data_IF_413269054525
#
_entry.id   IF_413269054525
#
_cell.length_a   1.000
_cell.length_b   1.000
_cell.length_c   1.000
_cell.angle_alpha   90.00
_cell.angle_beta   90.00
_cell.angle_gamma   90.00
#
_symmetry.space_group_name_H-M   'P 1'
#
loop_
_entity.id
_entity.type
_entity.pdbx_description
1 polymer ?
#
# COMPACT_ATOMS: atom_id res chain seq x y z
N UNK A 1 -4.25 -9.61 11.03
CA UNK A 1 -5.62 -9.77 10.79
C UNK A 1 -5.42 -9.29 9.62
N UNK A 2 -5.42 -9.80 8.33
CA UNK A 2 -4.85 -9.64 6.87
C UNK A 2 -6.52 -9.17 6.68
N UNK A 3 -6.91 -8.33 5.72
CA UNK A 3 -8.09 -7.62 5.22
C UNK A 3 -8.02 -8.56 3.42
N UNK A 4 -8.54 -9.44 3.59
CA UNK A 4 -7.81 -10.57 1.94
C UNK A 4 -8.91 -9.80 1.10
N UNK A 5 -9.37 -8.34 0.99
CA UNK A 5 -9.94 -8.13 0.09
C UNK A 5 -8.89 -6.97 -0.98
N UNK A 6 -7.71 -7.12 -0.26
CA UNK A 6 -6.46 -6.57 -0.76
C UNK A 6 -5.39 -7.82 -0.70
N UNK A 7 -4.94 -8.07 -1.87
CA UNK A 7 -3.71 -8.75 -2.15
C UNK A 7 -2.54 -8.15 -1.66
N UNK A 8 -2.41 -6.76 -1.26
CA UNK A 8 -1.44 -5.90 -1.12
C UNK A 8 -0.94 -5.64 -0.05
N UNK A 9 -2.66 -5.93 0.74
CA UNK A 9 -1.86 -6.37 2.57
C UNK A 9 -2.21 -7.67 2.61
N UNK A 10 -2.68 -8.44 2.44
CA UNK A 10 -2.73 -9.83 2.31
C UNK A 10 -1.13 -10.55 2.13
N UNK A 11 -0.11 -10.04 1.31
CA UNK A 11 0.99 -10.35 1.18
C UNK A 11 1.96 -10.09 2.11
N UNK A 12 1.76 -8.28 2.60
CA UNK A 12 2.75 -7.53 3.86
C UNK A 12 2.41 -8.11 4.79
N UNK A 13 1.44 -8.99 5.02
CA UNK A 13 0.66 -9.12 6.31
C UNK A 13 1.51 -10.69 6.34
N UNK A 14 1.56 -11.75 5.35
CA UNK A 14 2.16 -12.68 5.06
C UNK A 14 3.93 -12.26 5.63
N UNK A 15 4.73 -11.50 5.26
CA UNK A 15 5.88 -11.32 5.46
C UNK A 15 6.04 -10.69 6.95
N UNK A 16 4.94 -10.05 7.43
CA UNK A 16 5.15 -9.66 8.96
C UNK A 16 4.88 -10.69 9.87
N UNK A 17 4.08 -12.21 9.33
CA UNK A 17 3.72 -12.97 9.70
C UNK A 17 5.00 -13.94 10.00
N UNK A 18 5.91 -14.49 8.95
CA UNK A 18 7.26 -14.71 8.77
C UNK A 18 8.37 -14.54 9.90
N UNK A 19 8.21 -13.26 9.84
CA UNK A 19 9.23 -12.77 10.41
C UNK A 19 8.92 -12.76 11.74
N UNK A 20 7.51 -12.28 12.18
CA UNK A 20 7.22 -12.97 13.66
C UNK A 20 7.53 -14.17 13.99
N UNK A 21 7.18 -15.31 13.03
CA UNK A 21 7.12 -16.49 13.88
C UNK A 21 8.74 -17.08 13.58
N UNK A 22 9.48 -16.41 12.47
CA UNK A 22 11.52 -16.75 12.77
C UNK A 22 11.93 -15.80 14.56
N UNK A 23 11.09 -14.95 14.79
CA UNK A 23 11.60 -14.50 16.41
C UNK A 23 10.86 -15.50 17.20
N UNK A 24 10.33 -16.51 17.30
CA UNK A 24 9.53 -17.68 17.71
C UNK A 24 8.20 -16.55 18.34
N UNK A 25 8.02 -15.64 17.69
CA UNK A 25 6.19 -14.96 18.62
C UNK A 25 5.16 -15.51 18.67
N UNK A 26 4.26 -15.95 19.58
CA UNK A 26 3.14 -16.50 19.60
C UNK A 26 1.96 -15.74 18.92
N UNK A 27 1.71 -15.95 17.56
CA UNK A 27 1.17 -15.44 16.37
C UNK A 27 0.07 -16.13 16.04
N UNK A 28 -1.26 -15.53 15.88
CA UNK A 28 -2.87 -16.06 15.40
C UNK A 28 -2.78 -15.25 14.15
N UNK A 29 -3.30 -15.77 12.75
CA UNK A 29 -4.10 -15.31 11.93
C UNK A 29 -5.49 -15.20 11.89
N UNK A 30 -6.32 -13.91 11.78
CA UNK A 30 -7.88 -14.16 11.94
C UNK A 30 -7.98 -12.97 10.31
N UNK A 31 -9.19 -13.36 9.94
CA UNK A 31 -9.43 -12.34 8.73
C UNK A 31 -11.07 -12.50 8.83
N UNK A 32 -11.42 -11.91 8.11
CA UNK A 32 -13.26 -11.74 7.83
C UNK A 32 -13.23 -12.67 6.35
N UNK A 33 -12.38 -12.92 5.55
CA UNK A 33 -12.32 -13.79 4.24
C UNK A 33 -12.32 -12.58 3.16
N UNK A 34 -12.10 -13.06 1.91
CA UNK A 34 -12.22 -12.59 0.84
C UNK A 34 -11.39 -13.13 -0.66
N UNK A 35 -11.37 -12.84 -1.68
CA UNK A 35 -10.70 -13.19 -2.99
C UNK A 35 -9.28 -13.79 -2.59
N UNK A 36 -8.63 -12.49 -1.73
CA UNK A 36 -7.07 -13.31 -1.53
C UNK A 36 -6.15 -14.12 -0.43
N UNK A 37 -7.26 -14.88 0.42
CA UNK A 37 -7.26 -16.01 1.08
C UNK A 37 -6.42 -16.96 0.97
N UNK A 38 -6.75 -17.18 -0.58
CA UNK A 38 -5.73 -18.34 -0.79
C UNK A 38 -4.55 -18.13 -0.90
N UNK A 39 -3.34 -16.66 -1.04
CA UNK A 39 -2.55 -16.67 -0.72
C UNK A 39 -1.85 -16.23 1.14
N UNK A 40 -2.80 -16.80 1.77
CA UNK A 40 -2.50 -17.18 2.93
C UNK A 40 -2.20 -18.95 3.24
N UNK A 41 -3.63 -19.63 2.19
CA UNK A 41 -3.22 -21.32 2.01
C UNK A 41 -2.36 -21.85 1.37
N UNK A 42 -1.66 -20.93 0.38
CA UNK A 42 -0.37 -21.07 -0.46
C UNK A 42 0.53 -21.21 0.50
N UNK A 43 0.37 -20.42 1.39
CA UNK A 43 1.76 -20.12 2.09
C UNK A 43 1.72 -21.02 3.48
N UNK A 44 0.71 -21.96 3.47
CA UNK A 44 0.82 -22.80 4.91
C UNK A 44 0.57 -21.92 5.76
N UNK A 45 -0.06 -20.96 5.68
CA UNK A 45 -0.57 -20.15 7.50
C UNK A 45 -1.83 -20.59 7.73
N UNK A 46 -2.03 -21.35 9.05
CA UNK A 46 -3.29 -21.50 9.33
C UNK A 46 -3.97 -19.79 9.82
N UNK A 47 -5.31 -20.37 9.86
CA UNK A 47 -6.30 -18.59 10.01
C UNK A 47 -7.56 -18.86 10.85
N UNK A 48 -8.06 -18.28 11.40
CA UNK A 48 -9.44 -18.10 11.57
C UNK A 48 -10.67 -16.87 11.10
N UNK A 49 -11.73 -17.70 10.36
CA UNK A 49 -12.73 -16.69 10.04
C UNK A 49 -13.63 -16.18 10.90
N UNK A 50 -13.41 -14.57 11.22
CA UNK A 50 -14.04 -14.08 12.17
C UNK A 50 -15.29 -13.30 11.68
N UNK A 51 -16.64 -13.06 12.29
CA UNK A 51 -17.50 -11.89 11.82
C UNK A 51 -18.28 -12.64 10.43
N UNK A 52 -19.18 -11.65 9.80
CA UNK A 52 -19.74 -12.10 8.76
C UNK A 52 -19.10 -12.65 8.10
N UNK A 53 -19.21 -13.27 6.69
CA UNK A 53 -17.93 -13.67 5.35
C UNK A 53 -18.04 -12.46 4.56
N UNK A 54 -16.62 -11.88 4.22
CA UNK A 54 -16.81 -11.05 2.91
C UNK A 54 -16.98 -11.44 1.64
N UNK A 55 -17.84 -11.24 1.14
CA UNK A 55 -18.34 -11.98 0.10
C UNK A 55 -17.44 -10.87 -0.99
N UNK A 56 -17.48 -11.97 -2.33
CA UNK A 56 -15.94 -10.89 -3.48
C UNK A 56 -16.70 -9.65 -3.95
N UNK A 57 -18.37 -10.35 -4.07
CA UNK A 57 -18.98 -8.27 -4.24
C UNK A 57 -18.34 -7.55 -3.40
N UNK A 58 -18.89 -7.76 -2.05
CA UNK A 58 -18.63 -6.82 -0.95
C UNK A 58 -17.26 -6.24 -1.36
N UNK A 59 -15.77 -7.38 -1.44
CA UNK A 59 -14.28 -6.94 -1.14
C UNK A 59 -14.37 -6.05 -2.43
N UNK A 60 -15.14 -6.07 -3.76
CA UNK A 60 -15.56 -5.43 -4.64
C UNK A 60 -15.65 -4.06 -4.78
N UNK A 61 -16.89 -3.78 -4.07
CA UNK A 61 -17.33 -2.54 -3.56
C UNK A 61 -16.05 -1.83 -2.30
N UNK A 62 -15.33 -3.02 -1.74
CA UNK A 62 -14.57 -2.18 -0.78
C UNK A 62 -13.15 -1.79 -1.06
N UNK A 63 -13.07 -2.05 -2.04
CA UNK A 63 -11.81 -1.95 -3.29
C UNK A 63 -12.26 -0.42 -3.47
N UNK A 64 -13.76 -0.47 -3.90
CA UNK A 64 -14.04 1.02 -5.11
C UNK A 64 -14.38 1.77 -4.25
N UNK A 65 -14.07 1.88 -3.13
CA UNK A 65 -14.65 2.68 -1.57
C UNK A 65 -13.73 3.51 -1.05
N UNK A 66 -12.42 2.77 -1.16
CA UNK A 66 -11.06 3.23 -1.00
C UNK A 66 -11.28 4.96 -0.64
N UNK A 67 -10.73 5.89 0.07
CA UNK A 67 -10.50 7.61 0.34
C UNK A 67 -9.74 7.79 -1.31
N UNK A 68 -10.32 8.59 -1.77
CA UNK A 68 -9.78 9.23 -3.59
C UNK A 68 -10.54 8.02 -4.62
N UNK A 69 -10.86 6.99 -4.00
CA UNK A 69 -11.72 6.15 -5.10
C UNK A 69 -13.16 6.58 -5.66
N UNK A 70 -13.44 6.35 -4.46
CA UNK A 70 -15.15 6.86 -4.05
C UNK A 70 -15.85 7.54 -4.29
N UNK A 71 -17.16 8.30 -4.10
CA UNK A 71 -17.45 9.08 -3.72
C UNK A 71 -17.35 9.79 -2.07
N UNK A 72 -17.34 11.41 -2.04
CA UNK A 72 -16.50 11.73 -0.76
C UNK A 72 -17.53 11.93 0.29
N UNK A 73 -18.79 11.46 0.20
CA UNK A 73 -19.59 11.41 1.22
C UNK A 73 -20.09 9.89 1.62
N UNK A 74 -19.18 8.74 1.04
CA UNK A 74 -19.80 7.39 1.41
C UNK A 74 -18.74 7.28 2.67
N UNK A 75 -19.61 6.48 3.55
CA UNK A 75 -18.48 5.63 4.62
C UNK A 75 -17.96 4.56 3.72
N UNK A 76 -16.75 3.99 4.35
CA UNK A 76 -16.36 2.56 3.35
C UNK A 76 -17.42 1.65 3.95
N UNK A 77 -18.15 1.46 5.34
CA UNK A 77 -18.39 0.58 6.13
C UNK A 77 -19.75 1.17 6.08
N UNK A 78 -21.02 0.40 6.19
CA UNK A 78 -22.20 0.68 6.98
C UNK A 78 -22.02 0.91 8.60
N UNK A 79 -22.93 1.16 8.96
CA UNK A 79 -23.12 1.29 10.62
C UNK A 79 -23.12 -0.07 11.05
N UNK A 80 -23.91 -0.75 10.64
CA UNK A 80 -24.30 -2.17 10.97
C UNK A 80 -22.90 -3.22 10.83
N UNK A 81 -22.08 -3.17 9.53
CA UNK A 81 -21.36 -3.96 9.39
C UNK A 81 -20.07 -3.64 11.07
N UNK A 82 -20.04 -2.15 10.57
CA UNK A 82 -18.82 -1.53 11.86
C UNK A 82 -19.14 -2.32 13.04
N UNK A 83 -20.49 -2.34 13.60
CA UNK A 83 -21.04 -3.23 14.63
C UNK A 83 -20.67 -4.50 14.78
N UNK A 84 -21.12 -5.20 14.12
CA UNK A 84 -20.83 -6.58 13.68
C UNK A 84 -19.33 -7.24 13.74
N UNK A 85 -18.73 -6.72 12.71
CA UNK A 85 -17.19 -6.90 13.11
C UNK A 85 -16.60 -6.51 14.50
N UNK A 86 -16.65 -5.04 14.77
CA UNK A 86 -16.50 -4.47 15.72
C UNK A 86 -17.08 -5.75 16.88
N UNK A 87 -17.77 -6.47 17.02
CA UNK A 87 -18.29 -6.88 17.90
C UNK A 87 -18.05 -8.39 17.99
N UNK A 88 -17.52 -9.18 16.60
CA UNK A 88 -16.81 -10.21 16.42
C UNK A 88 -15.25 -10.29 16.45
N UNK A 89 -14.81 -9.32 16.22
CA UNK A 89 -13.45 -9.39 16.62
C UNK A 89 -13.23 -8.89 18.03
N UNK A 90 -13.82 -8.15 18.95
CA UNK A 90 -13.73 -8.29 20.23
C UNK A 90 -13.71 -9.29 20.71
N UNK A 91 -14.72 -9.97 20.73
CA UNK A 91 -14.91 -11.39 21.36
C UNK A 91 -14.15 -12.37 21.03
N UNK A 92 -13.03 -12.05 19.69
CA UNK A 92 -12.05 -13.05 19.54
C UNK A 92 -11.19 -12.62 20.28
N UNK A 93 -10.63 -11.56 20.07
CA UNK A 93 -9.59 -11.26 20.75
C UNK A 93 -9.68 -11.47 22.42
N UNK A 94 -10.97 -10.95 23.40
CA UNK A 94 -10.91 -12.07 24.81
C UNK A 94 -10.72 -13.66 24.41
N UNK A 95 -11.80 -14.25 23.50
CA UNK A 95 -11.79 -15.68 23.85
C UNK A 95 -10.06 -16.26 23.64
N UNK A 96 -8.91 -15.94 22.80
CA UNK A 96 -7.81 -16.01 22.60
C UNK A 96 -7.05 -15.20 23.36
N UNK A 97 -7.21 -14.45 24.16
CA UNK A 97 -6.63 -13.78 25.07
C UNK A 97 -5.14 -12.80 24.13
N UNK A 98 -5.63 -12.13 23.25
CA UNK A 98 -5.03 -11.29 22.32
C UNK A 98 -4.48 -10.15 23.32
N UNK A 99 -3.41 -9.77 23.06
CA UNK A 99 -2.76 -8.72 23.56
C UNK A 99 -2.34 -7.62 22.61
N UNK A 100 -2.15 -8.00 21.23
CA UNK A 100 -1.51 -6.86 20.17
C UNK A 100 -2.80 -7.50 19.15
N UNK A 101 -3.49 -6.15 18.84
CA UNK A 101 -3.65 -6.48 16.96
C UNK A 101 -2.97 -5.80 16.21
N UNK A 102 -2.45 -6.72 15.10
CA UNK A 102 -1.52 -6.09 13.74
C UNK A 102 -2.72 -6.19 12.20
N UNK A 103 -2.77 -4.99 11.69
CA UNK A 103 -3.61 -5.10 10.52
C UNK A 103 -3.00 -4.01 9.94
N UNK A 104 -3.49 -4.17 8.42
CA UNK A 104 -2.99 -2.64 7.34
C UNK A 104 -4.57 -2.56 7.53
N UNK A 105 -5.65 -2.90 6.78
CA UNK A 105 -7.05 -2.04 6.24
C UNK A 105 -7.94 -2.98 6.63
N UNK A 106 -7.97 -4.17 8.02
CA UNK A 106 -9.18 -4.47 8.35
C UNK A 106 -9.65 -3.57 9.40
N UNK A 107 -9.74 -1.83 9.31
CA UNK A 107 -9.71 -0.74 9.71
C UNK A 107 -11.36 -0.80 10.83
N UNK A 108 -12.14 -1.52 10.92
CA UNK A 108 -13.04 -1.86 11.96
C UNK A 108 -12.18 -2.36 13.40
N UNK A 109 -11.15 -2.93 13.22
CA UNK A 109 -10.25 -2.97 14.47
C UNK A 109 -9.13 -2.14 14.87
N UNK A 110 -9.76 -0.35 14.67
CA UNK A 110 -9.90 0.93 15.35
C UNK A 110 -10.86 1.08 16.20
N UNK A 111 -11.79 0.36 16.08
CA UNK A 111 -12.90 0.24 17.36
C UNK A 111 -12.72 -0.89 18.41
N UNK A 112 -12.04 -2.14 17.86
CA UNK A 112 -12.41 -3.52 18.61
C UNK A 112 -11.53 -3.76 19.28
N UNK A 113 -10.30 -2.94 19.17
CA UNK A 113 -9.38 -2.62 19.96
C UNK A 113 -9.33 -1.96 21.01
N UNK A 114 -9.64 -0.63 20.41
CA UNK A 114 -10.60 -0.36 22.05
C UNK A 114 -11.80 -0.50 22.84
N UNK A 115 -12.33 -1.39 22.26
CA UNK A 115 -13.68 -2.27 22.89
C UNK A 115 -12.96 -3.12 24.06
N UNK A 116 -11.69 -3.70 23.53
CA UNK A 116 -10.98 -4.73 24.41
C UNK A 116 -9.88 -4.37 25.45
N UNK A 117 -9.11 -3.14 25.00
CA UNK A 117 -8.64 -2.25 25.52
C UNK A 117 -6.91 -2.80 25.59
N UNK A 118 -6.62 -2.54 23.77
CA UNK A 118 -5.36 -3.59 23.35
C UNK A 118 -4.74 -2.34 22.51
N UNK A 119 -3.82 -2.52 22.39
CA UNK A 119 -3.09 -1.58 20.93
C UNK A 119 -3.07 -1.93 19.83
N UNK A 120 -3.60 -1.26 18.74
CA UNK A 120 -3.35 -1.80 17.51
C UNK A 120 -2.22 -1.53 16.79
N UNK A 121 -1.55 -2.01 16.13
CA UNK A 121 0.06 -1.96 14.88
C UNK A 121 -0.95 -1.79 13.67
N UNK A 122 -0.76 -0.91 13.27
CA UNK A 122 -1.02 -0.53 11.62
C UNK A 122 -0.06 -0.63 10.78
N UNK A 123 0.50 -1.66 9.63
CA UNK A 123 1.34 -1.45 8.40
C UNK A 123 0.64 0.21 7.81
N UNK A 124 1.77 0.28 7.64
CA UNK A 124 0.79 1.87 6.85
C UNK A 124 0.85 1.64 5.53
N UNK A 125 0.35 1.96 4.59
CA UNK A 125 0.22 1.86 3.12
C UNK A 125 0.59 2.81 2.20
N UNK A 126 1.70 3.41 2.03
CA UNK A 126 1.92 4.41 1.59
C UNK A 126 2.45 5.26 2.14
N UNK A 127 2.62 6.61 1.23
CA UNK A 127 2.95 8.24 1.77
C UNK A 127 2.21 9.06 2.36
N UNK A 128 0.77 8.21 2.68
CA UNK A 128 -0.11 9.17 3.61
C UNK A 128 0.40 9.41 4.90
N UNK A 129 1.84 9.57 5.40
CA UNK A 129 2.45 10.15 6.63
C UNK A 129 1.77 11.22 7.29
N UNK A 130 1.82 11.32 8.63
CA UNK A 130 1.64 13.09 8.68
C UNK A 130 2.62 13.79 9.22
N UNK A 131 3.70 12.72 9.59
CA UNK A 131 5.11 14.54 8.97
C UNK A 131 5.18 14.73 7.74
N UNK A 132 5.05 13.89 6.52
CA UNK A 132 4.93 14.53 4.88
C UNK A 132 4.14 15.53 5.02
N UNK A 133 2.35 15.14 5.49
CA UNK A 133 1.61 16.46 5.24
C UNK A 133 1.71 17.72 5.87
N UNK A 134 2.78 17.27 7.55
CA UNK A 134 2.69 18.45 8.33
C UNK A 134 3.84 19.41 7.83
N UNK A 135 5.16 18.89 6.69
CA UNK A 135 5.98 19.07 6.23
C UNK A 135 5.18 19.73 4.69
N UNK A 136 4.01 19.46 4.10
CA UNK A 136 3.93 19.89 3.14
C UNK A 136 4.33 19.23 1.87
N UNK A 137 4.67 17.72 1.89
CA UNK A 137 5.73 16.85 0.77
C UNK A 137 5.10 16.09 -0.08
N UNK A 138 3.51 15.96 0.51
CA UNK A 138 2.71 15.48 -1.21
C UNK A 138 2.61 16.05 -2.46
N UNK A 139 2.85 15.87 -3.39
CA UNK A 139 2.08 16.41 -4.50
C UNK A 139 0.70 16.70 -4.60
N UNK A 140 0.72 17.83 -5.09
CA UNK A 140 -0.85 18.27 -5.48
C UNK A 140 -0.98 16.92 -6.67
N UNK A 141 -2.58 16.27 -5.92
CA UNK A 141 -3.10 14.90 -6.66
C UNK A 141 -3.21 15.17 -8.06
N UNK A 142 -2.92 14.27 -9.03
CA UNK A 142 -3.36 14.16 -10.74
C UNK A 142 -4.57 14.22 -11.30
N UNK A 143 -5.34 14.06 -10.46
CA UNK A 143 -7.04 14.35 -11.01
C UNK A 143 -7.45 15.22 -9.47
N UNK A 144 -8.36 15.88 -10.14
CA UNK A 144 -9.36 16.28 -9.02
C UNK A 144 -9.71 16.02 -8.22
N UNK A 145 -9.69 16.44 -7.24
CA UNK A 145 -10.30 15.96 -5.76
C UNK A 145 -11.48 16.51 -5.53
N UNK A 146 -12.12 17.58 -6.23
CA UNK A 146 -13.20 17.77 -5.54
C UNK A 146 -13.47 19.40 -5.01
N UNK A 147 -12.16 19.68 -5.14
CA UNK A 147 -12.47 21.41 -4.63
C UNK A 147 -13.09 22.25 -5.42
N UNK A 148 -13.54 23.48 -4.78
CA UNK A 148 -13.98 24.30 -5.70
C UNK A 148 -13.03 25.23 -6.32
N UNK A 149 -13.35 25.07 -7.88
CA UNK A 149 -12.65 26.04 -8.95
C UNK A 149 -11.74 25.20 -9.06
N UNK A 150 -10.89 23.77 -8.64
CA UNK A 150 -9.86 23.28 -8.24
C UNK A 150 -9.17 23.21 -9.64
N UNK A 151 -9.46 22.84 -10.86
CA UNK A 151 -9.12 23.17 -12.15
C UNK A 151 -8.19 23.99 -12.61
N UNK A 152 -8.43 25.77 -11.42
CA UNK A 152 -7.96 26.80 -12.11
C UNK A 152 -6.95 27.65 -11.08
N UNK A 153 -7.00 26.50 -10.25
CA UNK A 153 -5.95 27.00 -9.06
C UNK A 153 -4.42 26.49 -9.65
N UNK A 154 -3.71 27.63 -9.16
CA UNK A 154 -1.86 26.75 -9.47
C UNK A 154 -1.39 26.14 -8.96
N UNK A 155 -0.91 25.07 -9.60
CA UNK A 155 0.07 23.40 -8.40
C UNK A 155 0.47 23.98 -7.09
N UNK A 156 1.25 25.03 -6.95
CA UNK A 156 1.25 25.49 -5.66
C UNK A 156 0.77 25.70 -4.40
N UNK A 157 -0.99 25.90 -4.72
CA UNK A 157 -2.06 26.20 -4.13
C UNK A 157 -2.80 24.88 -3.91
N UNK A 158 -2.71 24.41 -5.32
CA UNK A 158 -3.49 22.94 -5.00
C UNK A 158 -2.42 21.95 -4.06
N UNK A 159 -1.65 21.92 -3.83
CA UNK A 159 -0.35 21.35 -3.19
C UNK A 159 -0.52 21.59 -1.53
N UNK A 160 -0.38 22.77 -1.06
CA UNK A 160 -0.75 23.33 0.16
C UNK A 160 -1.81 23.30 0.25
N UNK A 161 -3.26 23.06 -0.39
CA UNK A 161 -4.63 22.58 0.34
C UNK A 161 -4.92 21.34 0.27
N UNK A 162 -4.14 20.94 -0.51
CA UNK A 162 -4.23 18.91 -0.42
C UNK A 162 -3.35 18.50 1.13
N UNK A 163 -2.24 18.89 1.02
CA UNK A 163 -1.58 18.50 2.70
C UNK A 163 -2.17 19.58 3.76
N UNK A 164 -3.32 20.65 3.63
CA UNK A 164 -3.83 20.74 5.35
C UNK A 164 -4.93 20.32 4.88
N UNK A 165 -5.36 20.10 4.03
CA UNK A 165 -6.92 19.34 3.75
C UNK A 165 -7.13 17.92 4.22
N UNK A 166 -6.26 17.05 3.18
CA UNK A 166 -6.00 15.79 3.77
C UNK A 166 -6.29 15.61 5.42
N UNK A 167 -5.81 16.07 6.59
CA UNK A 167 -5.60 15.84 8.01
C UNK A 167 -6.98 16.68 8.51
N UNK A 168 -7.86 17.40 7.81
CA UNK A 168 -8.86 17.56 8.50
C UNK A 168 -10.53 17.04 7.86
N UNK A 169 -10.28 16.06 7.06
CA UNK A 169 -11.40 15.25 6.06
C UNK A 169 -11.79 14.42 7.27
N UNK A 170 -13.04 14.73 7.44
CA UNK A 170 -14.06 13.63 8.88
C UNK A 170 -14.76 13.36 8.05
N UNK A 171 -15.76 13.28 6.95
CA UNK A 171 -16.51 12.46 6.04
C UNK A 171 -16.37 11.25 6.12
N UNK A 172 -15.02 10.89 6.02
CA UNK A 172 -14.98 9.10 5.98
C UNK A 172 -14.76 8.51 7.28
N UNK A 173 -15.08 9.20 8.22
CA UNK A 173 -15.18 8.54 9.81
C UNK A 173 -16.49 8.54 10.21
N UNK A 174 -17.12 9.37 10.15
CA UNK A 174 -18.42 10.04 10.64
C UNK A 174 -19.01 8.02 10.95
N UNK A 175 -19.35 6.88 9.93
CA UNK A 175 -19.95 6.06 10.71
C UNK A 175 -19.28 5.30 12.10
N UNK A 176 -17.69 5.43 11.93
CA UNK A 176 -16.99 4.81 12.83
C UNK A 176 -17.33 6.00 14.37
N UNK A 177 -17.41 7.35 14.25
CA UNK A 177 -17.60 8.13 15.28
C UNK A 177 -18.82 7.89 15.78
N UNK A 178 -20.13 7.10 15.08
CA UNK A 178 -21.20 6.95 15.48
C UNK A 178 -20.94 5.60 16.20
N UNK A 179 -20.57 4.46 15.94
CA UNK A 179 -20.81 3.23 16.24
C UNK A 179 -19.99 3.36 17.89
N UNK A 180 -18.28 3.98 17.43
CA UNK A 180 -18.02 4.80 18.67
C UNK A 180 -17.98 5.15 19.95
N UNK A 181 -18.96 6.26 19.47
CA UNK A 181 -19.95 6.72 20.44
C UNK A 181 -21.33 5.96 21.28
N UNK A 182 -21.93 5.12 20.76
CA UNK A 182 -22.64 3.83 20.84
C UNK A 182 -21.55 2.88 21.66
N UNK A 183 -20.84 2.60 21.53
CA UNK A 183 -19.91 1.87 22.42
C UNK A 183 -19.11 2.66 23.90
N UNK A 184 -19.06 3.84 23.58
CA UNK A 184 -18.68 4.31 24.69
C UNK A 184 -16.62 4.34 24.62
N UNK A 185 -16.35 4.56 23.27
CA UNK A 185 -15.16 3.89 22.79
C UNK A 185 -14.47 5.45 22.30
N UNK A 186 -12.92 5.19 22.45
CA UNK A 186 -12.40 6.65 21.51
C UNK A 186 -12.89 6.42 19.89
N UNK A 187 -13.30 7.91 18.96
CA UNK A 187 -13.55 7.31 18.05
C UNK A 187 -11.88 7.80 16.69
N UNK A 188 -12.72 8.19 15.70
CA UNK A 188 -11.43 7.72 14.64
C UNK A 188 -11.73 9.71 14.26
N UNK A 189 -10.68 10.45 14.87
CA UNK A 189 -11.09 11.85 14.63
C UNK A 189 -11.33 12.44 13.02
N UNK A 190 -10.27 11.61 11.93
CA UNK A 190 -10.80 12.12 10.80
C UNK A 190 -9.65 10.82 9.59
N UNK A 191 -9.67 11.11 8.25
CA UNK A 191 -8.87 10.70 7.59
C UNK A 191 -7.54 10.09 7.59
N UNK A 192 -6.68 11.37 8.75
CA UNK A 192 -5.21 11.25 8.85
C UNK A 192 -5.31 9.99 10.46
N UNK A 193 -5.99 10.33 10.80
CA UNK A 193 -6.23 9.20 11.88
C UNK A 193 -7.01 7.67 11.88
N UNK A 194 -7.26 7.65 10.76
CA UNK A 194 -7.76 6.78 9.92
C UNK A 194 -6.60 5.72 9.26
N UNK A 195 -5.65 6.26 8.63
CA UNK A 195 -4.18 5.79 8.14
C UNK A 195 -3.11 5.40 9.50
N UNK A 196 -3.35 5.98 10.76
CA UNK A 196 -2.48 5.72 11.77
C UNK A 196 -3.43 4.88 12.93
N UNK A 197 -2.15 4.21 14.03
CA UNK A 197 -3.24 3.63 15.17
C UNK A 197 -2.10 4.20 16.10
N UNK A 198 -1.60 2.52 17.53
CA UNK A 198 -1.11 3.34 18.32
C UNK A 198 0.28 3.55 18.07
N UNK A 199 0.40 2.70 17.23
CA UNK A 199 2.01 1.70 16.31
C UNK A 199 1.82 1.95 14.80
N UNK A 200 2.22 2.76 14.02
CA UNK A 200 2.05 2.64 12.72
C UNK A 200 3.41 2.24 12.16
N UNK A 201 3.52 1.00 11.54
CA UNK A 201 4.82 0.88 11.10
C UNK A 201 5.18 1.39 9.99
N UNK A 202 5.72 2.52 9.33
CA UNK A 202 6.51 2.69 8.45
C UNK A 202 7.12 2.10 7.66
N UNK A 203 6.59 1.70 6.18
CA UNK A 203 7.55 0.74 5.71
C UNK A 203 7.84 1.05 4.01
N UNK A 204 8.87 1.76 4.77
CA UNK A 204 9.92 2.46 3.59
C UNK A 204 11.09 2.54 4.00
N UNK A 205 12.37 3.53 2.98
CA UNK A 205 13.58 3.87 3.81
C UNK A 205 13.51 5.32 3.20
N UNK A 206 13.98 5.83 4.65
CA UNK A 206 14.54 7.95 4.07
C UNK A 206 14.92 8.12 3.27
N UNK A 207 15.50 7.52 2.12
CA UNK A 207 15.90 8.26 1.30
C UNK A 207 15.20 7.84 0.13
N UNK A 208 13.84 7.65 -0.08
CA UNK A 208 12.80 7.54 -0.47
C UNK A 208 11.58 8.69 0.33
N UNK A 209 11.58 8.32 1.50
CA UNK A 209 10.36 9.15 2.52
C UNK A 209 11.37 10.74 2.44
N UNK A 210 12.52 11.24 2.02
CA UNK A 210 12.73 12.28 2.36
C UNK A 210 12.70 12.57 4.00
N UNK A 211 12.73 11.99 4.93
CA UNK A 211 12.25 12.13 6.31
C UNK A 211 13.80 10.83 6.86
N UNK A 212 14.59 11.76 7.91
CA UNK A 212 15.17 10.90 8.96
C UNK A 212 14.24 10.04 9.85
N UNK A 213 14.73 8.78 10.20
CA UNK A 213 14.58 7.97 11.05
C UNK A 213 14.34 8.61 12.34
N UNK A 214 14.99 9.90 12.61
CA UNK A 214 14.81 10.06 14.12
C UNK A 214 13.57 10.99 13.91
N UNK A 215 12.80 11.86 12.93
CA UNK A 215 12.17 12.61 12.41
C UNK A 215 10.73 11.63 12.31
N UNK A 216 11.05 10.58 11.89
CA UNK A 216 9.55 9.81 11.82
C UNK A 216 9.24 8.54 13.36
N UNK A 217 10.48 8.11 14.18
CA UNK A 217 10.09 7.34 15.63
C UNK A 217 10.10 8.00 16.49
N UNK A 218 10.55 9.57 16.36
CA UNK A 218 10.38 10.46 17.46
C UNK A 218 9.09 11.50 17.15
N UNK A 219 8.12 11.12 16.23
CA UNK A 219 7.17 12.03 15.69
C UNK A 219 5.90 11.63 17.01
N UNK A 220 5.32 12.72 17.18
CA UNK A 220 4.04 12.72 18.12
C UNK A 220 3.27 13.57 17.63
N UNK A 221 1.72 13.26 17.99
CA UNK A 221 0.87 14.20 17.56
C UNK A 221 0.78 15.32 18.47
N UNK A 222 1.06 16.58 17.44
CA UNK A 222 0.68 17.48 18.00
C UNK A 222 -0.85 18.46 18.14
N UNK A 223 -1.57 17.92 17.25
CA UNK A 223 -2.65 18.26 17.53
C UNK A 223 -4.16 17.32 17.66
N UNK A 224 -4.40 17.10 18.97
CA UNK A 224 -5.25 15.80 19.69
C UNK A 224 -6.89 16.01 18.55
N UNK A 225 -6.85 17.07 17.92
CA UNK A 225 -7.89 16.86 16.63
C UNK A 225 -7.91 15.94 15.80
N UNK A 226 -6.88 15.82 15.36
CA UNK A 226 -6.76 15.09 14.50
C UNK A 226 -6.01 13.52 14.02
N UNK A 227 -5.29 13.50 15.21
CA UNK A 227 -4.94 12.38 15.32
C UNK A 227 -5.30 11.69 17.20
N UNK A 228 -5.07 10.40 17.50
CA UNK A 228 -5.03 9.36 18.70
C UNK A 228 -3.51 10.64 19.42
N UNK A 229 -4.01 10.52 20.77
CA UNK A 229 -2.52 11.19 21.64
C UNK A 229 -1.28 10.11 21.68
N UNK A 230 -1.75 9.02 22.02
CA UNK A 230 -1.24 7.67 21.94
C UNK A 230 -0.15 7.56 20.62
N UNK A 231 -0.74 8.03 19.82
CA UNK A 231 0.08 6.98 17.95
C UNK A 231 1.59 7.56 17.94
N UNK A 232 2.05 6.66 17.42
CA UNK A 232 3.49 6.11 17.25
C UNK A 232 3.51 6.04 15.65
N UNK A 233 5.14 6.55 15.44
CA UNK A 233 4.97 5.58 14.22
C UNK A 233 6.71 5.20 14.40
N UNK A 234 6.69 4.18 13.73
CA UNK A 234 8.45 3.45 13.84
C UNK A 234 8.67 3.26 12.27
N UNK A 235 9.73 3.19 12.10
CA UNK A 235 10.22 2.70 10.68
C UNK A 235 11.07 1.97 10.67
N UNK A 236 10.34 0.86 9.90
CA UNK A 236 10.44 -0.60 9.68
C UNK A 236 11.44 -0.59 8.57
N UNK A 237 10.85 -0.48 7.73
CA UNK A 237 11.61 -0.75 6.33
C UNK A 237 11.04 -1.26 5.07
N UNK A 238 11.43 -1.31 3.82
CA UNK A 238 10.21 -1.68 2.95
C UNK A 238 9.82 -3.62 2.64
N UNK A 239 8.28 -3.19 2.49
CA UNK A 239 7.33 -4.13 2.50
C UNK A 239 6.86 -4.45 1.90
N UNK A 240 7.15 -5.15 0.93
CA UNK A 240 6.43 -5.56 -0.81
C UNK A 240 6.39 -6.79 -0.82
N UNK A 241 5.49 -7.64 -1.44
CA UNK A 241 5.23 -8.87 -1.86
C UNK A 241 6.76 -9.64 -2.43
N UNK A 242 6.96 -10.86 -1.90
CA UNK A 242 7.82 -12.13 -2.50
C UNK A 242 6.95 -13.36 -2.88
N UNK A 243 5.83 -13.17 -3.81
CA UNK A 243 5.00 -14.01 -4.27
C UNK A 243 6.44 -15.35 -4.71
N UNK A 244 5.81 -16.57 -3.67
CA UNK A 244 6.27 -17.89 -4.33
C UNK A 244 5.74 -18.40 -4.97
N UNK A 245 5.60 -18.49 -6.05
CA UNK A 245 5.10 -18.79 -7.45
C UNK A 245 6.08 -18.91 -8.63
N UNK A 246 6.93 -20.44 -8.87
CA UNK A 246 7.65 -19.85 -9.65
C UNK A 246 7.68 -19.20 -11.23
N UNK A 247 8.42 -18.16 -11.91
CA UNK A 247 8.40 -17.42 -12.81
C UNK A 247 8.09 -18.58 -14.17
N UNK A 248 6.63 -18.69 -15.28
CA UNK A 248 6.43 -19.02 -16.06
C UNK A 248 7.35 -19.32 -17.60
N UNK A 249 7.57 -20.42 -17.95
CA UNK A 249 8.63 -21.07 -19.11
C UNK A 249 8.88 -20.33 -20.00
N UNK A 250 7.30 -19.94 -20.76
CA UNK A 250 7.65 -19.19 -21.55
C UNK A 250 7.16 -17.41 -21.37
N UNK A 251 7.12 -17.10 -20.35
CA UNK A 251 8.07 -15.87 -19.35
C UNK A 251 9.83 -15.75 -19.47
N UNK A 252 9.78 -16.76 -18.93
CA UNK A 252 11.35 -16.76 -18.92
C UNK A 252 11.93 -17.19 -20.07
N UNK A 253 11.51 -17.30 -21.25
CA UNK A 253 12.13 -17.45 -22.67
C UNK A 253 11.79 -16.53 -23.21
N UNK A 254 10.79 -15.27 -23.28
CA UNK A 254 11.03 -13.97 -23.63
C UNK A 254 12.09 -13.33 -22.76
N UNK A 255 11.65 -13.07 -21.62
CA UNK A 255 12.97 -12.11 -20.94
C UNK A 255 14.43 -12.64 -21.38
N UNK A 256 14.66 -13.99 -22.12
CA UNK A 256 15.98 -14.28 -22.11
C UNK A 256 16.65 -13.90 -23.42
N UNK A 257 15.78 -13.70 -24.38
CA UNK A 257 15.68 -12.76 -25.99
C UNK A 257 16.18 -11.69 -25.42
N UNK A 258 17.23 -11.21 -26.67
CA UNK A 258 18.09 -10.03 -27.03
C UNK A 258 16.73 -8.72 -26.99
N UNK A 259 18.12 -7.46 -26.21
CA UNK A 259 17.21 -6.20 -26.55
C UNK A 259 16.42 -6.08 -25.11
N UNK A 260 16.32 -4.49 -24.79
CA UNK A 260 14.97 -3.93 -23.68
C UNK A 260 13.73 -4.89 -23.31
N UNK A 261 13.67 -5.14 -22.19
CA UNK A 261 11.86 -5.32 -22.45
C UNK A 261 11.26 -4.37 -21.42
N UNK A 262 9.86 -3.90 -21.44
CA UNK A 262 9.33 -3.14 -20.65
C UNK A 262 8.11 -3.86 -19.99
N UNK A 263 8.39 -4.03 -18.58
CA UNK A 263 7.34 -4.32 -18.10
C UNK A 263 5.93 -3.74 -17.45
N UNK A 264 4.61 -4.03 -18.15
CA UNK A 264 3.77 -3.77 -17.86
C UNK A 264 2.87 -4.40 -16.63
N UNK A 265 2.95 -3.71 -15.64
CA UNK A 265 2.04 -4.27 -14.31
C UNK A 265 1.40 -3.15 -13.61
N UNK A 266 0.32 -2.48 -14.63
CA UNK A 266 -0.76 -1.54 -13.97
C UNK A 266 -1.79 -2.33 -13.29
N UNK A 267 -1.77 -3.48 -12.46
CA UNK A 267 -2.54 -4.36 -11.73
C UNK A 267 -3.64 -2.91 -11.09
N UNK A 268 -4.74 -3.68 -11.15
CA UNK A 268 -6.19 -3.15 -10.49
C UNK A 268 -6.75 -1.78 -11.82
N UNK A 269 -6.04 -1.84 -12.69
CA UNK A 269 -6.78 -0.78 -13.83
C UNK A 269 -7.67 -1.34 -14.79
N UNK A 270 -8.34 -0.72 -15.61
CA UNK A 270 -8.92 -1.10 -17.15
C UNK A 270 -8.65 -1.69 -17.89
N UNK A 271 -9.28 -2.71 -18.47
CA UNK A 271 -8.11 -3.05 -19.96
C UNK A 271 -7.97 -2.03 -20.69
N UNK A 272 -8.88 -1.32 -21.29
CA UNK A 272 -8.58 0.08 -21.90
C UNK A 272 -6.95 0.70 -21.47
N UNK A 273 -7.02 1.33 -20.09
CA UNK A 273 -5.86 1.30 -19.92
C UNK A 273 -4.34 0.62 -20.23
N UNK A 274 -4.73 -0.54 -20.04
CA UNK A 274 -3.18 -1.27 -19.91
C UNK A 274 -3.42 -1.27 -21.52
N UNK A 275 -4.27 -1.15 -22.81
CA UNK A 275 -4.46 -1.08 -24.48
C UNK A 275 -3.29 -0.55 -24.54
N UNK A 276 -4.45 0.58 -24.10
CA UNK A 276 -3.57 2.69 -24.48
C UNK A 276 -1.96 2.38 -24.14
N UNK A 277 -1.50 2.30 -23.08
CA UNK A 277 0.08 2.16 -22.47
C UNK A 277 0.83 0.79 -23.17
N UNK A 278 0.17 -0.26 -23.85
CA UNK A 278 0.87 -0.92 -24.92
C UNK A 278 1.08 -0.26 -25.60
N UNK A 279 -0.25 0.25 -26.57
CA UNK A 279 0.01 0.94 -27.85
C UNK A 279 0.63 2.04 -28.05
N UNK A 280 0.80 3.02 -26.91
CA UNK A 280 2.07 3.96 -26.52
C UNK A 280 3.60 3.60 -26.45
N UNK A 281 3.79 2.02 -26.34
CA UNK A 281 4.99 1.33 -25.93
C UNK A 281 5.62 1.17 -27.52
N UNK A 282 4.74 -0.08 -27.75
CA UNK A 282 4.77 -0.22 -29.33
C UNK A 282 5.96 0.35 -30.17
N UNK A 283 5.56 1.86 -30.19
CA UNK A 283 6.68 2.33 -31.53
C UNK A 283 8.18 2.61 -30.94
N UNK A 284 8.44 2.14 -30.05
CA UNK A 284 9.52 2.32 -29.27
C UNK A 284 10.51 1.06 -30.18
N UNK A 285 9.97 -0.22 -30.72
CA UNK A 285 10.49 -1.42 -30.96
C UNK A 285 10.89 -2.05 -29.50
N UNK A 286 11.27 -2.21 -28.62
CA UNK A 286 10.68 -2.97 -27.15
C UNK A 286 10.14 -4.12 -26.88
N UNK A 287 10.44 -4.90 -26.55
CA UNK A 287 9.75 -5.99 -25.91
C UNK A 287 8.67 -5.23 -24.57
N UNK A 288 7.31 -5.98 -24.78
CA UNK A 288 6.70 -5.43 -23.92
C UNK A 288 6.12 -6.79 -22.92
N UNK A 289 6.08 -6.64 -21.61
CA UNK A 289 5.55 -8.03 -20.98
C UNK A 289 4.52 -7.12 -19.91
N UNK A 290 3.50 -8.17 -20.25
CA UNK A 290 2.21 -7.36 -19.83
C UNK A 290 1.96 -8.55 -18.11
N UNK A 291 1.43 -8.02 -17.52
CA UNK A 291 0.82 -8.93 -15.79
C UNK A 291 -0.24 -8.75 -16.19
N UNK A 292 -1.31 -9.54 -16.32
CA UNK A 292 -3.04 -10.18 -16.72
C UNK A 292 -3.19 -10.07 -15.39
N UNK A 293 -3.80 -9.62 -15.05
CA UNK A 293 -4.87 -10.09 -13.32
C UNK A 293 -5.87 -10.83 -13.96
N UNK A 294 -7.06 -9.85 -13.76
CA UNK A 294 -8.40 -10.64 -13.63
C UNK A 294 -9.13 -10.25 -15.29
N UNK A 295 -7.99 -9.92 -16.22
CA UNK A 295 -8.64 -9.13 -17.17
C UNK A 295 -7.99 -10.59 -18.56
N UNK A 296 -8.87 -10.25 -19.35
CA UNK A 296 -8.17 -11.10 -20.83
C UNK A 296 -7.62 -10.28 -21.78
N UNK A 297 -6.55 -10.61 -21.81
CA UNK A 297 -6.09 -9.76 -22.41
C UNK A 297 -4.71 -10.32 -23.56
N UNK A 298 -4.86 -11.52 -23.83
CA UNK A 298 -4.38 -12.81 -24.87
C UNK A 298 -4.39 -11.80 -26.12
N UNK A 299 -5.70 -10.92 -26.70
CA UNK A 299 -5.51 -11.09 -28.33
C UNK A 299 -4.39 -9.43 -28.31
N UNK A 300 -3.97 -8.94 -26.98
CA UNK A 300 -2.40 -7.82 -27.38
C UNK A 300 -1.31 -8.43 -27.89
N UNK A 301 -1.55 -10.19 -27.17
CA UNK A 301 -0.08 -10.84 -27.46
C UNK A 301 0.45 -10.81 -29.10
N UNK A 302 1.84 -10.57 -29.18
CA UNK A 302 2.13 -11.11 -30.38
C UNK A 302 3.72 -11.34 -30.37
N UNK A 303 4.34 -11.12 -31.44
CA UNK A 303 6.00 -11.20 -31.25
C UNK A 303 6.55 -10.47 -30.23
N UNK A 304 6.35 -8.92 -30.50
CA UNK A 304 6.61 -7.93 -29.33
C UNK A 304 6.12 -7.97 -27.75
N UNK A 305 4.90 -8.38 -27.67
CA UNK A 305 3.73 -8.23 -26.34
C UNK A 305 3.77 -9.59 -26.31
N UNK A 306 4.13 -10.05 -24.72
CA UNK A 306 3.41 -11.11 -23.82
C UNK A 306 3.21 -10.71 -23.16
N UNK A 307 1.72 -11.84 -22.69
CA UNK A 307 0.66 -11.52 -21.95
C UNK A 307 0.95 -12.82 -20.76
N UNK A 308 1.35 -12.82 -20.26
CA UNK A 308 1.21 -13.73 -18.79
C UNK A 308 0.10 -13.12 -17.64
N UNK A 309 -0.26 -14.27 -16.94
CA UNK A 309 -1.67 -13.85 -15.65
C UNK A 309 -0.21 -13.30 -14.44
N UNK A 310 -0.68 -14.13 -13.03
CA UNK A 310 0.12 -13.05 -11.73
C UNK A 310 1.57 -13.44 -11.88
N UNK A 311 2.19 -12.81 -11.74
CA UNK A 311 3.80 -12.73 -12.23
C UNK A 311 4.35 -12.40 -10.94
N UNK A 312 5.71 -13.05 -10.44
CA UNK A 312 6.50 -12.81 -9.25
C UNK A 312 7.12 -11.37 -9.26
N UNK A 313 6.65 -10.81 -9.06
CA UNK A 313 7.31 -9.06 -9.95
C UNK A 313 8.63 -9.06 -9.27
N UNK A 314 8.88 -9.05 -8.01
CA UNK A 314 10.41 -9.26 -7.34
C UNK A 314 11.25 -10.23 -8.46
N UNK A 315 10.95 -11.07 -9.38
CA UNK A 315 11.83 -11.95 -9.95
C UNK A 315 12.02 -11.38 -11.32
N UNK A 316 10.37 -10.76 -11.66
CA UNK A 316 10.90 -10.15 -13.12
C UNK A 316 11.59 -9.00 -13.79
N UNK A 317 11.63 -7.97 -12.10
CA UNK A 317 11.71 -6.50 -12.48
C UNK A 317 13.26 -6.43 -12.42
N UNK A 318 14.09 -7.30 -11.81
CA UNK A 318 15.62 -7.28 -12.14
C UNK A 318 16.06 -7.80 -13.40
N UNK A 319 14.93 -8.05 -14.52
CA UNK A 319 15.56 -8.88 -15.60
C UNK A 319 14.90 -7.89 -16.98
N UNK A 320 14.16 -6.65 -16.58
CA UNK A 320 13.70 -5.51 -17.17
C UNK A 320 14.68 -4.80 -17.34
N UNK A 321 14.35 -3.75 -18.53
CA UNK A 321 14.84 -2.29 -18.56
C UNK A 321 14.28 -0.59 -17.32
N UNK A 322 12.95 -1.51 -17.56
CA UNK A 322 11.98 -0.45 -17.29
C UNK A 322 10.42 -1.27 -16.79
N UNK A 323 10.23 -0.52 -15.60
CA UNK A 323 9.01 -0.93 -15.08
C UNK A 323 7.51 -0.04 -15.14
N UNK A 324 6.53 -0.08 -15.97
CA UNK A 324 5.53 0.50 -15.72
C UNK A 324 4.25 -0.04 -14.90
N UNK A 325 3.93 0.85 -13.81
CA UNK A 325 2.55 0.47 -12.73
C UNK A 325 2.09 1.45 -12.64
N UNK A 326 0.86 1.13 -12.23
CA UNK A 326 0.24 2.13 -11.51
C UNK A 326 0.60 3.23 -9.95
N UNK A 327 1.94 2.48 -9.65
CA UNK A 327 2.55 3.20 -8.76
C UNK A 327 1.94 2.77 -7.40
N UNK A 328 1.38 2.11 -7.03
CA UNK A 328 1.01 1.61 -5.58
C UNK A 328 2.20 0.92 -4.86
N UNK A 329 2.11 0.69 -3.64
CA UNK A 329 3.36 1.21 -2.48
C UNK A 329 4.31 0.17 -2.74
N UNK A 330 3.67 -0.99 -2.32
CA UNK A 330 4.40 -2.27 -2.94
C UNK A 330 5.27 -2.59 -4.54
N UNK A 331 4.48 -2.05 -5.45
CA UNK A 331 4.93 -2.12 -6.96
C UNK A 331 5.77 -1.40 -6.60
N UNK A 332 6.17 0.30 -6.29
CA UNK A 332 7.40 1.19 -6.77
C UNK A 332 8.50 0.61 -5.75
N UNK A 333 8.33 0.21 -4.31
CA UNK A 333 8.96 -0.95 -3.60
C UNK A 333 9.57 -1.70 -4.57
N UNK A 334 8.81 -2.55 -5.25
CA UNK A 334 9.42 -3.69 -5.67
C UNK A 334 10.60 -3.65 -6.82
N UNK A 335 10.62 -2.59 -7.44
CA UNK A 335 11.31 -1.75 -8.42
C UNK A 335 12.04 -0.67 -7.46
N UNK A 336 12.10 -0.63 -7.01
CA UNK A 336 13.67 0.16 -6.18
C UNK A 336 14.28 -1.07 -5.61
N UNK A 337 13.72 -2.08 -4.91
CA UNK A 337 14.53 -2.86 -4.33
C UNK A 337 15.03 -3.54 -5.68
N UNK A 338 14.67 -3.95 -6.95
CA UNK A 338 15.23 -4.91 -7.93
C UNK A 338 16.30 -4.02 -8.76
N UNK A 339 16.46 -2.24 -8.56
CA UNK A 339 16.93 -1.81 -9.24
C UNK A 339 17.00 -1.32 -10.41
N UNK A 340 15.35 -1.41 -10.98
CA UNK A 340 14.47 -1.34 -12.07
C UNK A 340 13.86 0.36 -12.12
N UNK A 341 14.63 1.01 -12.98
CA UNK A 341 13.92 2.22 -12.83
C UNK A 341 12.60 2.00 -13.54
N UNK A 342 11.29 2.93 -13.30
CA UNK A 342 10.25 2.92 -13.32
C UNK A 342 9.47 4.48 -13.46
N UNK A 343 8.22 3.73 -14.51
CA UNK A 343 7.19 4.71 -14.77
C UNK A 343 5.75 4.65 -14.06
N UNK A 344 5.38 5.43 -13.46
CA UNK A 344 4.36 5.54 -12.35
C UNK A 344 3.25 6.29 -12.94
N UNK A 345 2.07 5.50 -13.08
CA UNK A 345 0.76 6.23 -13.83
C UNK A 345 -0.22 6.10 -12.57
N UNK A 346 -0.05 7.05 -11.94
CA UNK A 346 -1.47 6.55 -10.58
C UNK A 346 -2.45 7.02 -11.12
N UNK A 347 -3.38 5.97 -10.28
CA UNK A 347 -4.99 5.77 -10.70
C UNK A 347 -5.60 6.81 -9.11
N UNK A 348 -5.04 6.66 -8.41
CA UNK A 348 -5.70 7.33 -6.99
C UNK A 348 -3.78 8.21 -6.55
N UNK A 349 -5.01 9.38 -5.51
CA UNK A 349 -3.57 10.57 -4.30
C UNK A 349 -2.91 9.97 -3.55
N UNK A 350 -2.82 8.69 -3.12
CA UNK A 350 -1.83 7.71 -2.77
C UNK A 350 -0.69 7.21 -3.66
N UNK A 351 -0.90 6.83 -5.00
CA UNK A 351 -0.55 6.34 -5.56
C UNK A 351 0.38 7.77 -6.46
N UNK A 352 -0.05 8.80 -6.91
CA UNK A 352 0.69 10.07 -6.86
C UNK A 352 1.83 10.32 -5.33
N UNK A 353 1.23 10.32 -4.59
CA UNK A 353 2.45 10.68 -3.50
C UNK A 353 3.65 9.66 -3.81
N UNK A 354 3.33 8.32 -3.42
CA UNK A 354 4.45 7.10 -3.88
C UNK A 354 5.57 7.46 -5.27
N UNK A 355 4.61 7.66 -6.11
CA UNK A 355 5.52 8.40 -7.13
C UNK A 355 6.40 9.48 -7.26
N UNK A 356 5.91 10.36 -6.91
CA UNK A 356 6.63 11.51 -6.57
C UNK A 356 7.76 11.51 -5.24
N UNK A 357 7.43 10.88 -4.48
CA UNK A 357 8.71 10.52 -3.66
C UNK A 357 9.81 9.78 -4.46
N UNK A 358 9.39 8.37 -5.30
CA UNK A 358 10.73 7.70 -5.50
C UNK A 358 11.35 8.60 -6.80
N UNK A 359 10.10 9.83 -7.71
CA UNK A 359 10.87 10.51 -8.33
C UNK A 359 11.68 11.10 -7.96
N UNK A 360 12.12 11.48 -6.64
CA UNK A 360 13.70 12.15 -6.00
C UNK A 360 14.55 11.63 -5.94
N UNK A 361 14.38 10.50 -6.03
CA UNK A 361 15.75 9.38 -6.09
C UNK A 361 16.53 9.03 -7.70
N UNK A 362 15.80 9.87 -8.43
CA UNK A 362 16.37 10.19 -10.25
C UNK A 362 15.47 8.87 -10.67
N UNK A 363 14.79 7.59 -10.26
CA UNK A 363 14.94 6.51 -10.74
C UNK A 363 13.54 6.35 -11.03
N UNK A 364 12.74 6.85 -11.44
CA UNK A 364 11.42 7.18 -11.57
C UNK A 364 11.33 8.14 -12.02
N UNK A 365 9.82 8.03 -12.89
CA UNK A 365 9.34 9.18 -13.79
C UNK A 365 7.09 8.83 -12.68
N UNK A 366 6.83 10.26 -13.24
CA UNK A 366 5.31 10.37 -13.42
C UNK A 366 4.46 10.41 -14.35
N UNK A 367 3.44 9.72 -15.06
CA UNK A 367 2.77 10.10 -16.48
C UNK A 367 1.44 10.30 -16.01
N UNK A 368 0.89 11.55 -15.55
CA UNK A 368 -0.67 11.32 -15.22
C UNK A 368 -1.74 10.42 -16.09
N UNK A 369 -2.36 9.85 -15.46
CA UNK A 369 -3.51 9.16 -16.28
C UNK A 369 -4.36 9.22 -17.68
N UNK A 370 -4.67 10.81 -17.59
CA UNK A 370 -4.68 11.31 -18.83
C UNK A 370 -4.24 11.33 -20.35
N UNK A 371 -2.43 10.75 -19.78
CA UNK A 371 -1.63 10.92 -20.72
C UNK A 371 -0.93 9.40 -20.85
N UNK A 372 -1.63 8.78 -20.33
CA UNK A 372 -1.20 7.19 -20.09
C UNK A 372 -0.95 6.51 -21.74
N UNK A 373 -1.85 7.04 -22.37
CA UNK A 373 -2.30 6.33 -23.95
C UNK A 373 -1.57 7.36 -25.11
N UNK A 374 -0.99 8.09 -24.29
CA UNK A 374 -0.23 9.17 -25.26
C UNK A 374 1.48 9.33 -25.74
N UNK A 375 1.56 10.69 -26.66
CA UNK A 375 2.94 10.72 -26.67
C UNK A 375 4.25 10.94 -25.33
N UNK A 376 3.42 11.55 -24.32
CA UNK A 376 3.99 11.46 -22.93
C UNK A 376 4.39 10.28 -22.61
N UNK A 377 3.86 9.48 -22.93
CA UNK A 377 4.44 7.57 -22.07
C UNK A 377 5.23 7.94 -22.86
N UNK A 378 5.37 7.43 -24.36
CA UNK A 378 6.03 7.23 -25.38
C UNK A 378 7.55 7.89 -25.40
N UNK A 379 7.57 9.38 -25.03
CA UNK A 379 9.15 10.22 -24.72
C UNK A 379 9.42 9.84 -23.43
N UNK A 380 8.68 10.00 -22.03
CA UNK A 380 9.09 9.36 -21.11
C UNK A 380 9.47 8.26 -20.70
N UNK A 381 9.27 6.98 -21.39
CA UNK A 381 9.48 5.94 -21.67
C UNK A 381 11.13 5.85 -22.18
N UNK A 382 11.59 6.21 -23.64
CA UNK A 382 12.33 6.85 -24.57
C UNK A 382 13.43 7.24 -23.69
N UNK A 383 13.22 7.84 -23.01
CA UNK A 383 14.26 8.95 -22.42
C UNK A 383 14.99 8.31 -21.36
N UNK A 384 13.52 7.48 -20.34
CA UNK A 384 14.42 6.47 -19.16
C UNK A 384 14.92 5.54 -19.49
N UNK A 385 14.90 4.60 -20.74
CA UNK A 385 15.25 3.53 -21.19
C UNK A 385 17.11 3.83 -21.71
N UNK A 386 17.28 5.36 -22.47
CA UNK A 386 18.23 6.06 -22.75
C UNK A 386 19.24 6.44 -21.43
N UNK A 387 18.71 6.50 -20.41
CA UNK A 387 19.52 7.62 -19.61
C UNK A 387 20.15 6.53 -18.49
N UNK A 388 21.69 6.58 -18.44
CA UNK A 388 22.51 5.97 -17.80
C UNK A 388 22.01 6.37 -16.09
N UNK A 389 21.81 7.71 -16.04
CA UNK A 389 21.59 7.80 -14.44
C UNK A 389 20.54 7.37 -13.59
N UNK A 390 19.48 7.53 -14.16
CA UNK A 390 18.68 6.65 -14.14
C UNK A 390 18.12 5.37 -13.67
N UNK A 391 19.42 4.75 -14.51
CA UNK A 391 20.00 3.12 -14.04
C UNK A 391 21.06 3.11 -12.88
N UNK A 392 21.64 4.49 -13.37
CA UNK A 392 22.43 4.46 -11.78
C UNK A 392 21.11 4.81 -10.49
N UNK A 393 20.63 5.55 -10.59
CA UNK A 393 19.88 6.03 -9.24
C UNK A 393 19.05 4.60 -9.05
N UNK A 394 18.86 3.87 -9.73
CA UNK A 394 17.46 2.35 -9.80
C UNK A 394 19.26 1.96 -9.18
N UNK A 395 20.12 1.42 -9.27
CA UNK A 395 20.85 0.49 -8.74
C UNK A 395 21.40 0.99 -7.42
N UNK A 396 21.75 1.99 -7.21
CA UNK A 396 22.05 2.71 -5.54
C UNK A 396 20.50 2.35 -4.41
N UNK A 397 19.53 2.66 -5.25
CA UNK A 397 17.89 2.35 -4.39
C UNK A 397 18.38 0.60 -4.26
N UNK A 398 18.46 0.78 -4.50
CA UNK A 398 18.76 -1.50 -4.60
C UNK A 398 19.30 -2.05 -3.79
N UNK A 399 20.75 -1.16 -3.62
CA UNK A 399 21.80 -0.96 -2.47
C UNK A 399 20.98 -1.01 -1.08
N UNK A 400 20.48 0.89 -0.87
CA UNK A 400 20.10 0.95 -0.22
C UNK A 400 18.55 0.00 0.40
N UNK A 401 18.27 -0.29 -0.22
CA UNK A 401 16.78 -1.12 0.04
C UNK A 401 17.26 -2.86 0.84
N UNK A 402 18.75 -3.08 -0.09
CA UNK A 402 19.10 -4.66 0.56
C UNK A 402 20.03 -4.34 1.77
N UNK A 403 20.04 -3.40 2.91
CA UNK A 403 21.08 -2.88 3.97
C UNK A 403 19.36 -3.08 4.74
N UNK A 404 18.13 -3.23 4.33
CA UNK A 404 17.02 -2.91 5.41
C UNK A 404 16.25 -3.86 5.32
N UNK A 405 16.04 -5.38 6.26
CA UNK A 405 14.74 -5.82 6.38
C UNK A 405 13.56 -5.45 7.08
N UNK A 406 13.21 -4.98 6.30
CA UNK A 406 11.61 -4.20 6.70
C UNK A 406 10.84 -5.37 7.55
N UNK A 407 10.59 -6.71 6.99
CA UNK A 407 9.66 -7.77 7.64
C UNK A 407 10.29 -7.64 9.16
N UNK A 408 11.30 -8.21 9.03
CA UNK A 408 12.12 -8.13 10.46
C UNK A 408 12.63 -6.94 11.34
N UNK A 409 12.25 -5.29 10.61
CA UNK A 409 12.00 -4.44 11.94
C UNK A 409 10.28 -4.33 11.90
N UNK A 410 9.42 -4.97 11.17
CA UNK A 410 8.38 -4.79 11.27
C UNK A 410 7.86 -5.93 12.70
N UNK A 411 8.59 -7.02 12.76
CA UNK A 411 8.43 -7.67 13.67
C UNK A 411 8.99 -7.47 15.02
N UNK A 412 9.97 -6.77 15.20
CA UNK A 412 11.01 -6.42 16.35
C UNK A 412 10.08 -5.13 16.57
N UNK A 413 9.50 -4.19 15.75
CA UNK A 413 8.51 -3.36 16.78
C UNK A 413 7.35 -3.44 17.19
N UNK A 414 6.58 -4.79 16.59
CA UNK A 414 5.74 -5.58 17.36
C UNK A 414 6.32 -6.07 18.67
N UNK A 415 7.27 -6.83 19.03
CA UNK A 415 7.16 -7.29 19.70
C UNK A 415 7.78 -6.43 21.32
N UNK A 416 8.62 -6.03 20.82
CA UNK A 416 8.91 -4.54 21.45
C UNK A 416 7.45 -4.02 22.44
N UNK A 417 6.33 -3.55 21.46
CA UNK A 417 4.95 -3.31 22.05
C UNK A 417 4.49 -4.64 22.72
N UNK A 418 4.64 -5.91 22.27
CA UNK A 418 3.85 -6.75 23.28
C UNK A 418 4.93 -6.53 24.43
N UNK A 419 5.80 -6.60 24.68
CA UNK A 419 6.24 -6.76 25.99
C UNK A 419 6.46 -5.23 26.58
N UNK A 420 6.14 -4.33 26.12
CA UNK A 420 5.81 -2.76 26.94
C UNK A 420 4.43 -3.24 27.54
N UNK A 421 3.52 -4.57 26.93
CA UNK A 421 2.34 -4.40 27.45
C UNK A 421 2.06 -5.44 28.15
N UNK A 422 2.95 -6.26 28.54
CA UNK A 422 2.91 -7.37 29.39
C UNK A 422 4.04 -6.55 30.79
N UNK A 423 4.56 -5.84 30.47
CA UNK A 423 5.37 -5.16 31.72
C UNK A 423 4.62 -4.08 32.36
N UNK A 424 3.68 -3.82 31.62
CA UNK A 424 1.98 -2.67 32.37
C UNK A 424 1.67 -3.36 33.21
N UNK A 425 0.98 -4.49 32.14
CA UNK A 425 0.26 -5.75 33.43
C UNK A 425 0.89 -6.35 34.96
N UNK A 426 2.15 -6.15 34.51
CA UNK A 426 2.84 -7.21 36.04
C UNK A 426 3.04 -5.63 36.79
N UNK A 427 2.82 -4.35 36.07
CA UNK A 427 3.16 -3.55 37.11
C UNK A 427 1.69 -3.45 38.20
N UNK A 428 0.25 -3.69 37.26
CA UNK A 428 -0.97 -3.61 37.69
C UNK A 428 -1.54 -4.47 38.90
N UNK A 429 -0.55 -5.96 38.53
CA UNK A 429 -1.70 -6.93 39.01
C UNK A 429 -0.57 -6.82 40.72
#
# INVERSE_FOLDING_TARGET
>A
MPNCCFLSETSRMLEIHRALRDRGAPVRVATHGGPHEQALRDAGVAYDRIGPAMSRERCERLVQSVPGIGPVDQSVWSDEELRAYTAAEAAYFRAHDVRVAVTGWTLTALLSTRLVGIPLVTEHAGSFLPPLMERGLLPAPTRPVGLPLERWLPQRLRRLLFNAGVQRMTHYTAGFNRVAAELGVEGVPGLAALLVSDLSLVTDVPEVLGLARSDVDGWRPRKPRHYRSGTRLRYTGPLFAHLAIPTPADVDEFLRRPGPVVYVAVTSSSVGLVREIVGALRPLGVRILVAATVHDLADLADEQVHVAGVLPSHEIMPRVALAVTAAGHGSVQTALASGTPLIGVPLQPEQDANIALAERTGAARCVPLAQAGGPVLTRTARELLADPRARAAAARMREVFAQVDGAAGAAEAICELLDEVRGAAAVSA
#
